data_IF_051335623543
#
_entry.id   IF_051335623543
#
_cell.length_a   1.000
_cell.length_b   1.000
_cell.length_c   1.000
_cell.angle_alpha   90.00
_cell.angle_beta   90.00
_cell.angle_gamma   90.00
#
_symmetry.space_group_name_H-M   'P 1'
#
loop_
_entity.id
_entity.type
_entity.pdbx_description
1 polymer ?
#
# COMPACT_ATOMS: atom_id res chain seq x y z
N UNK A 1 -13.88 7.14 29.42
CA UNK A 1 -13.55 6.19 28.33
C UNK A 1 -12.48 4.34 29.26
N UNK A 2 -12.30 4.95 30.39
CA UNK A 2 -10.79 4.35 31.13
C UNK A 2 -11.22 3.23 31.51
N UNK A 3 -12.78 2.79 31.72
CA UNK A 3 -13.63 1.42 32.14
C UNK A 3 -13.47 1.06 31.27
N UNK A 4 -14.09 1.11 29.96
CA UNK A 4 -14.38 0.77 28.61
C UNK A 4 -13.36 0.01 28.04
N UNK A 5 -12.44 0.55 27.32
CA UNK A 5 -11.16 0.50 27.07
C UNK A 5 -10.04 -0.39 27.59
N UNK A 6 -9.99 0.20 29.02
CA UNK A 6 -9.20 -0.71 29.79
C UNK A 6 -9.27 -2.33 29.84
N UNK A 7 -10.23 -2.41 29.67
CA UNK A 7 -10.75 -4.15 29.88
C UNK A 7 -10.45 -5.18 28.68
N UNK A 8 -10.27 -4.74 27.89
CA UNK A 8 -9.29 -5.68 26.14
C UNK A 8 -8.08 -5.09 25.74
N UNK A 9 -7.79 -3.49 26.35
CA UNK A 9 -6.31 -2.94 25.93
C UNK A 9 -5.67 -2.71 26.90
N UNK A 10 -4.29 -2.06 27.27
CA UNK A 10 -4.24 -1.47 27.99
C UNK A 10 -4.08 0.23 27.42
N UNK A 11 -4.87 1.29 28.45
CA UNK A 11 -4.59 2.18 27.98
C UNK A 11 -3.14 3.21 27.35
N UNK A 12 -1.74 2.96 27.43
CA UNK A 12 -0.82 2.86 26.45
C UNK A 12 -1.36 2.45 25.20
N UNK A 13 -1.39 1.69 25.20
CA UNK A 13 -1.29 0.59 24.01
C UNK A 13 -2.78 1.81 23.06
N UNK A 14 -3.73 2.18 23.74
CA UNK A 14 -4.70 3.06 23.20
C UNK A 14 -4.26 4.19 23.02
N UNK A 15 -3.50 4.60 23.62
CA UNK A 15 -2.80 6.14 23.31
C UNK A 15 -1.68 5.87 22.94
N UNK A 16 -0.97 4.98 22.23
CA UNK A 16 0.39 4.95 21.56
C UNK A 16 0.14 6.05 20.49
N UNK A 17 -0.46 5.80 19.24
CA UNK A 17 -0.30 6.69 18.42
C UNK A 17 -1.57 7.96 18.62
N UNK A 18 -0.80 9.01 18.53
CA UNK A 18 -1.74 10.04 18.38
C UNK A 18 -2.87 9.77 16.85
N UNK A 19 -3.58 10.83 17.51
CA UNK A 19 -5.25 10.20 16.78
C UNK A 19 -5.52 11.94 16.35
N UNK A 20 -6.38 12.22 15.01
CA UNK A 20 -7.18 13.50 15.21
C UNK A 20 -8.44 12.78 15.64
N UNK A 21 -9.39 14.23 16.17
CA UNK A 21 -10.69 14.29 16.43
C UNK A 21 -11.34 13.18 15.56
N UNK A 22 -11.37 13.07 14.40
CA UNK A 22 -12.26 12.66 13.32
C UNK A 22 -11.81 10.94 13.22
N UNK A 23 -10.45 10.74 13.40
CA UNK A 23 -9.77 9.13 13.55
C UNK A 23 -10.07 8.65 15.02
N UNK A 24 -10.35 9.68 16.18
CA UNK A 24 -11.39 8.93 17.09
C UNK A 24 -12.57 8.73 17.60
N UNK A 25 -13.52 9.61 16.34
CA UNK A 25 -14.38 9.29 16.15
C UNK A 25 -14.81 7.73 15.51
N UNK A 26 -14.21 7.71 14.36
CA UNK A 26 -14.20 6.33 13.95
C UNK A 26 -13.54 5.43 14.35
N UNK A 27 -12.95 5.16 14.49
CA UNK A 27 -11.87 4.50 16.21
C UNK A 27 -12.90 3.89 16.92
N UNK A 28 -13.88 4.89 17.60
CA UNK A 28 -14.96 4.23 18.72
C UNK A 28 -15.66 3.48 17.91
N UNK A 29 -16.31 4.46 16.95
CA UNK A 29 -17.60 3.98 16.10
C UNK A 29 -17.09 2.36 16.14
N UNK A 30 -15.89 2.11 15.45
CA UNK A 30 -15.23 0.57 14.99
C UNK A 30 -15.68 0.05 16.32
N UNK A 31 -15.30 0.59 17.39
CA UNK A 31 -15.24 -0.90 18.20
C UNK A 31 -16.92 -0.71 18.90
N UNK A 32 -17.36 0.15 19.05
CA UNK A 32 -18.90 -0.25 19.01
C UNK A 32 -19.66 -0.99 18.25
N UNK A 33 -19.33 -1.12 16.94
CA UNK A 33 -19.99 -1.88 15.81
C UNK A 33 -19.07 -3.40 16.18
N UNK A 34 -17.82 -3.36 17.06
CA UNK A 34 -17.41 -4.76 17.42
C UNK A 34 -18.23 -5.51 18.42
N UNK A 35 -18.81 -4.55 19.28
CA UNK A 35 -19.58 -5.16 20.37
C UNK A 35 -20.93 -3.74 20.96
N UNK A 36 -21.80 -3.86 20.33
CA UNK A 36 -22.68 -3.15 20.53
C UNK A 36 -23.54 -2.58 21.92
N UNK A 37 -23.06 -4.17 22.69
CA UNK A 37 -23.80 -4.15 23.68
C UNK A 37 -22.91 -3.54 25.01
N UNK A 38 -21.40 -3.48 24.97
CA UNK A 38 -20.60 -2.98 25.59
C UNK A 38 -19.62 -1.94 25.40
N UNK A 39 -20.36 -0.78 24.28
CA UNK A 39 -20.40 0.34 24.12
C UNK A 39 -21.76 0.91 23.44
N UNK A 40 -21.95 1.55 24.02
CA UNK A 40 -23.46 2.19 23.08
C UNK A 40 -23.19 3.73 22.82
N UNK A 41 -24.19 4.04 21.96
CA UNK A 41 -24.57 5.21 21.19
C UNK A 41 -23.73 6.22 22.22
N UNK A 42 -24.84 6.21 23.21
CA UNK A 42 -24.63 7.56 24.67
C UNK A 42 -23.12 7.09 24.97
N UNK A 43 -22.48 6.15 25.30
CA UNK A 43 -21.22 5.71 25.39
C UNK A 43 -19.82 6.23 25.05
N UNK A 44 -20.09 5.65 23.82
CA UNK A 44 -19.34 6.42 22.66
C UNK A 44 -19.38 7.66 22.09
N UNK A 45 -20.28 8.31 22.06
CA UNK A 45 -20.49 9.70 22.59
C UNK A 45 -19.61 10.58 23.56
N UNK A 46 -20.08 10.14 25.03
CA UNK A 46 -19.27 10.62 26.13
C UNK A 46 -17.98 10.34 25.97
N UNK A 47 -17.54 9.58 25.34
CA UNK A 47 -15.93 8.37 25.25
C UNK A 47 -14.59 9.35 23.83
N UNK A 48 -15.86 9.79 23.07
CA UNK A 48 -15.47 10.62 21.81
C UNK A 48 -15.00 11.82 22.39
N UNK A 49 -15.91 12.91 23.57
CA UNK A 49 -16.15 13.92 23.76
C UNK A 49 -14.79 14.43 25.13
N UNK A 50 -14.69 13.01 25.78
CA UNK A 50 -13.89 12.82 27.12
C UNK A 50 -12.24 12.89 26.31
N UNK A 51 -12.00 12.20 25.30
CA UNK A 51 -10.95 12.33 24.91
C UNK A 51 -10.64 13.67 24.26
N UNK A 52 -11.35 13.99 23.40
CA UNK A 52 -11.09 15.17 22.67
C UNK A 52 -11.00 16.47 23.83
N UNK A 53 -11.63 16.06 24.60
CA UNK A 53 -11.48 17.29 26.05
C UNK A 53 -10.42 17.46 26.69
N UNK A 54 -10.41 16.24 27.44
CA UNK A 54 -8.76 16.03 28.80
C UNK A 54 -7.89 15.67 27.59
N UNK A 55 -7.23 15.05 26.19
CA UNK A 55 -6.54 14.61 26.02
C UNK A 55 -6.06 15.30 25.11
N UNK A 56 -6.21 16.89 24.81
CA UNK A 56 -5.46 17.89 23.74
C UNK A 56 -4.57 17.17 23.81
N UNK A 57 -3.21 17.10 24.25
CA UNK A 57 -2.17 16.70 24.48
C UNK A 57 -1.35 15.69 23.25
N UNK A 58 -2.85 14.65 22.87
CA UNK A 58 -2.36 13.18 22.12
C UNK A 58 -3.40 13.22 21.01
N UNK A 59 -4.09 14.20 20.83
CA UNK A 59 -4.88 14.72 19.25
C UNK A 59 -3.98 15.23 18.71
N UNK A 60 -3.39 14.41 17.75
CA UNK A 60 -2.65 14.72 16.77
C UNK A 60 -3.08 16.35 16.24
N UNK A 61 -2.52 17.32 16.15
CA UNK A 61 -2.55 18.69 15.35
C UNK A 61 -2.39 17.92 13.76
N UNK A 62 -3.66 17.77 13.30
CA UNK A 62 -3.88 17.12 12.13
C UNK A 62 -2.76 17.13 11.23
N UNK A 63 -2.51 15.80 10.59
CA UNK A 63 -1.65 15.03 10.60
C UNK A 63 -1.25 15.74 8.78
N UNK A 64 0.11 16.46 8.63
CA UNK A 64 -0.03 17.45 8.07
C UNK A 64 -0.03 16.47 6.71
N UNK A 65 -0.65 17.12 6.00
CA UNK A 65 -0.70 16.50 4.56
C UNK A 65 0.42 16.42 3.71
N UNK A 66 1.15 15.22 3.73
CA UNK A 66 1.83 14.92 3.09
C UNK A 66 1.66 14.90 1.17
N UNK A 67 2.28 15.93 0.65
CA UNK A 67 1.92 16.01 -0.37
C UNK A 67 3.46 15.56 -1.19
N UNK A 68 2.77 14.33 -1.91
CA UNK A 68 4.21 13.56 -2.50
C UNK A 68 3.76 14.01 -4.25
N UNK A 69 5.08 14.02 -4.73
CA UNK A 69 5.56 14.59 -6.11
C UNK A 69 4.92 13.46 -6.77
N UNK A 70 5.35 12.36 -6.70
CA UNK A 70 5.50 10.96 -7.38
C UNK A 70 4.23 9.72 -6.91
N UNK A 71 3.74 9.52 -7.84
CA UNK A 71 1.99 8.78 -7.33
C UNK A 71 2.44 7.39 -7.15
N UNK A 72 3.85 6.94 -7.33
CA UNK A 72 4.33 5.33 -7.12
C UNK A 72 4.40 5.26 -5.46
N UNK A 73 4.92 7.19 -4.74
CA UNK A 73 5.44 7.13 -3.14
C UNK A 73 3.97 7.59 -2.27
N UNK A 74 2.82 7.85 -3.18
CA UNK A 74 1.48 8.21 -3.03
C UNK A 74 0.95 6.22 -2.48
N UNK A 75 0.90 6.03 -3.59
CA UNK A 75 0.56 4.48 -3.51
C UNK A 75 1.23 3.50 -2.39
N UNK A 76 2.38 3.68 -2.66
CA UNK A 76 3.29 2.74 -1.07
C UNK A 76 2.82 3.17 0.12
N UNK A 77 2.54 4.61 0.57
CA UNK A 77 2.07 5.12 1.47
C UNK A 77 1.11 4.27 1.94
N UNK A 78 0.03 4.54 0.93
CA UNK A 78 -1.41 4.53 1.83
C UNK A 78 -2.05 3.13 1.40
N UNK A 79 -1.56 2.46 0.15
CA UNK A 79 -2.10 1.11 -0.47
C UNK A 79 -1.20 -0.18 0.72
N UNK A 80 0.58 -0.11 0.44
CA UNK A 80 1.27 -1.14 1.11
C UNK A 80 1.43 -0.62 2.63
N UNK A 81 0.59 0.03 3.38
CA UNK A 81 0.86 -0.33 4.72
C UNK A 81 0.23 -1.33 5.39
N UNK A 82 -1.23 -1.70 4.56
CA UNK A 82 -2.00 -3.08 5.30
C UNK A 82 -2.05 -3.96 3.92
N UNK A 83 -1.70 -3.97 2.95
CA UNK A 83 -1.77 -4.63 1.97
C UNK A 83 -0.25 -4.77 0.86
N UNK A 84 0.09 -6.26 0.94
CA UNK A 84 0.62 -6.76 -0.16
C UNK A 84 0.62 -5.92 -1.33
N UNK A 85 1.90 -5.48 -2.29
CA UNK A 85 1.59 -5.01 -3.45
C UNK A 85 1.02 -6.21 -4.57
N UNK A 86 1.52 -7.40 -4.58
CA UNK A 86 1.13 -8.34 -5.54
C UNK A 86 -0.57 -8.29 -5.27
N UNK A 87 -1.72 -8.77 -3.97
CA UNK A 87 -2.51 -8.83 -3.74
C UNK A 87 -3.18 -7.39 -4.79
N UNK A 88 -2.84 -6.51 -4.62
CA UNK A 88 -3.51 -5.41 -5.20
C UNK A 88 -3.06 -5.17 -6.74
N UNK A 89 -1.92 -5.49 -7.40
CA UNK A 89 -1.38 -5.73 -8.73
C UNK A 89 -2.20 -6.76 -9.47
N UNK A 90 -2.52 -7.90 -8.73
CA UNK A 90 -3.28 -8.83 -9.52
C UNK A 90 -4.47 -8.51 -9.74
N UNK A 91 -5.21 -7.49 -9.31
CA UNK A 91 -6.66 -7.03 -10.01
C UNK A 91 -6.83 -6.44 -11.48
N UNK A 92 -7.27 -7.29 -12.29
CA UNK A 92 -7.68 -6.56 -13.22
C UNK A 92 -9.04 -5.62 -12.99
N UNK A 93 -8.97 -3.87 -13.26
CA UNK A 93 -9.90 -3.46 -12.86
C UNK A 93 -9.65 -2.16 -13.15
N UNK A 94 -10.94 -2.03 -14.36
CA UNK A 94 -10.88 -0.22 -14.47
C UNK A 94 -10.66 0.70 -13.81
N UNK A 95 -10.29 2.25 -14.27
CA UNK A 95 -10.34 3.10 -13.56
C UNK A 95 -11.31 3.38 -12.36
N UNK A 96 -12.27 3.19 -12.89
CA UNK A 96 -13.80 3.37 -12.02
C UNK A 96 -13.70 2.36 -10.82
N UNK A 97 -13.53 1.24 -11.08
CA UNK A 97 -13.40 0.58 -10.47
C UNK A 97 -12.56 0.19 -9.19
N UNK A 98 -11.41 1.08 -10.04
CA UNK A 98 -10.18 1.66 -8.56
C UNK A 98 -10.55 2.31 -7.65
N UNK A 99 -11.78 3.19 -8.14
CA UNK A 99 -11.87 4.67 -7.57
C UNK A 99 -12.79 4.09 -6.16
N UNK A 100 -13.73 2.88 -6.84
CA UNK A 100 -14.76 2.50 -5.95
C UNK A 100 -14.20 1.60 -4.98
N UNK A 101 -13.09 1.04 -5.30
CA UNK A 101 -11.79 0.22 -4.44
C UNK A 101 -11.47 0.94 -3.18
N UNK A 102 -10.65 2.39 -3.90
CA UNK A 102 -10.33 3.51 -2.43
C UNK A 102 -11.06 4.23 -2.30
N UNK A 103 -11.89 4.31 -2.28
CA UNK A 103 -13.05 4.70 -1.64
C UNK A 103 -13.64 4.37 -0.28
N UNK A 104 -13.76 2.71 -0.93
CA UNK A 104 -14.48 1.53 0.44
C UNK A 104 -12.82 1.39 1.41
N UNK A 105 -11.80 1.29 0.72
CA UNK A 105 -10.52 1.43 1.50
C UNK A 105 -10.47 2.78 2.62
N UNK A 106 -11.22 3.96 1.92
CA UNK A 106 -11.34 5.08 2.46
C UNK A 106 -12.54 4.94 3.88
N UNK A 107 -13.40 4.29 3.43
CA UNK A 107 -14.20 4.01 4.46
C UNK A 107 -13.62 3.46 5.68
N UNK A 108 -12.87 2.44 5.72
CA UNK A 108 -12.15 1.71 6.47
C UNK A 108 -11.00 2.36 7.18
N UNK A 109 -10.22 3.09 6.63
CA UNK A 109 -9.03 4.24 6.92
C UNK A 109 -9.39 5.72 5.91
N UNK A 110 -10.21 6.15 6.76
CA UNK A 110 -10.19 7.54 5.93
C UNK A 110 -9.00 8.79 6.35
N UNK A 111 -8.58 8.58 7.13
CA UNK A 111 -7.05 9.10 7.63
C UNK A 111 -6.07 8.73 6.36
N UNK A 112 -6.01 8.00 5.38
CA UNK A 112 -5.17 7.95 4.60
C UNK A 112 -5.40 8.29 3.03
N UNK A 113 -6.46 8.59 2.95
CA UNK A 113 -7.48 8.71 1.61
C UNK A 113 -8.00 9.93 1.57
N UNK A 114 -7.15 10.95 0.96
CA UNK A 114 -7.58 12.52 1.08
C UNK A 114 -8.38 12.60 -0.71
N UNK A 115 -9.37 13.61 -0.53
CA UNK A 115 -10.06 13.28 -1.98
C UNK A 115 -9.24 13.84 -3.34
N UNK A 116 -8.17 14.33 -3.15
CA UNK A 116 -6.93 14.52 -4.26
C UNK A 116 -6.30 12.98 -4.53
N UNK A 117 -6.34 12.37 -3.66
CA UNK A 117 -4.83 11.51 -3.33
C UNK A 117 -5.88 10.35 -4.45
N UNK A 118 -7.10 10.03 -4.56
CA UNK A 118 -8.06 8.93 -5.16
C UNK A 118 -8.04 8.70 -6.61
N UNK A 119 -8.21 10.47 -7.53
CA UNK A 119 -7.28 9.72 -8.69
C UNK A 119 -6.27 9.73 -8.85
N UNK A 120 -5.38 10.18 -8.33
CA UNK A 120 -3.54 10.06 -8.58
C UNK A 120 -3.29 8.28 -8.66
N UNK A 121 -4.41 7.83 -7.11
CA UNK A 121 -3.62 6.42 -7.05
C UNK A 121 -4.43 5.53 -8.03
N UNK A 122 -5.57 6.35 -8.42
CA UNK A 122 -6.57 5.30 -9.16
C UNK A 122 -5.84 5.39 -10.95
N UNK A 123 -5.49 6.69 -11.22
CA UNK A 123 -4.61 6.46 -12.15
C UNK A 123 -3.44 5.65 -12.56
N UNK A 124 -2.97 5.88 -11.23
CA UNK A 124 -1.64 4.74 -11.25
C UNK A 124 -2.03 3.06 -11.54
N UNK A 125 -2.99 2.76 -10.40
CA UNK A 125 -3.24 1.64 -10.47
C UNK A 125 -3.67 1.23 -12.01
N UNK A 126 -4.34 2.30 -12.76
CA UNK A 126 -4.95 1.70 -14.01
C UNK A 126 -3.41 1.26 -14.67
N UNK A 127 -2.46 2.76 -14.84
CA UNK A 127 -1.72 2.37 -16.10
C UNK A 127 -0.61 1.18 -15.31
N UNK A 128 -0.49 0.77 -14.40
CA UNK A 128 0.24 -0.16 -14.00
C UNK A 128 -0.31 -1.45 -14.20
N UNK A 129 -1.98 -1.85 -13.94
CA UNK A 129 -2.52 -2.98 -14.54
C UNK A 129 -1.80 -3.64 -16.16
N UNK A 130 -2.32 -1.87 -16.46
CA UNK A 130 -2.53 -1.94 -18.11
C UNK A 130 -0.98 -3.06 -18.11
N UNK A 131 0.46 -2.44 -17.88
CA UNK A 131 1.23 -2.22 -18.10
C UNK A 131 1.76 -4.31 -18.09
N UNK A 132 1.00 -4.53 -17.28
CA UNK A 132 1.69 -5.89 -16.51
C UNK A 132 0.50 -6.89 -16.91
N UNK A 133 -0.56 -6.13 -17.88
CA UNK A 133 -1.41 -7.31 -18.59
C UNK A 133 -1.20 -6.99 -20.10
N UNK A 134 -1.22 -6.21 -20.65
CA UNK A 134 -0.96 -6.63 -22.28
C UNK A 134 1.09 -6.67 -22.63
N UNK A 135 1.60 -6.86 -21.65
CA UNK A 135 3.21 -6.99 -21.93
C UNK A 135 3.32 -8.74 -21.08
N UNK A 136 3.79 -9.44 -22.43
CA UNK A 136 4.09 -11.09 -22.34
C UNK A 136 5.75 -10.61 -21.60
N UNK A 137 6.35 -9.72 -21.00
CA UNK A 137 7.09 -9.60 -20.63
C UNK A 137 6.49 -9.59 -18.20
N UNK A 138 5.27 -9.17 -18.72
CA UNK A 138 4.68 -9.52 -17.33
C UNK A 138 3.98 -10.42 -16.83
N UNK A 139 3.42 -11.30 -17.83
CA UNK A 139 2.78 -12.58 -17.57
C UNK A 139 4.39 -13.46 -17.45
N UNK A 140 5.84 -13.02 -17.58
CA UNK A 140 7.01 -13.76 -17.75
C UNK A 140 7.33 -13.48 -16.26
N UNK A 141 7.10 -12.60 -15.70
CA UNK A 141 7.22 -11.82 -14.70
C UNK A 141 6.37 -12.72 -13.26
N UNK A 142 5.00 -12.52 -13.73
CA UNK A 142 4.25 -13.33 -12.72
C UNK A 142 4.87 -14.74 -12.88
N UNK A 143 5.09 -15.37 -13.74
CA UNK A 143 5.36 -16.77 -13.68
C UNK A 143 6.49 -17.01 -13.65
N UNK A 144 7.77 -16.34 -13.83
CA UNK A 144 9.42 -16.48 -13.22
C UNK A 144 9.71 -15.47 -11.84
N UNK A 145 9.29 -14.52 -11.68
CA UNK A 145 9.72 -13.60 -10.66
C UNK A 145 9.01 -13.92 -9.27
N UNK A 146 7.51 -13.76 -9.19
CA UNK A 146 6.64 -13.52 -8.47
C UNK A 146 6.48 -15.14 -7.75
N UNK A 147 6.91 -16.24 -8.50
CA UNK A 147 7.04 -17.34 -7.31
C UNK A 147 7.95 -17.14 -6.23
N UNK A 148 8.91 -16.56 -6.62
CA UNK A 148 9.73 -16.89 -5.12
C UNK A 148 9.61 -15.17 -4.43
N UNK A 149 9.14 -14.05 -5.14
CA UNK A 149 9.67 -12.52 -4.81
C UNK A 149 8.18 -12.20 -4.58
N UNK A 150 7.93 -11.54 -3.68
CA UNK A 150 6.72 -10.63 -2.98
C UNK A 150 6.67 -9.51 -4.48
N UNK A 151 6.02 -9.26 -5.10
CA UNK A 151 5.66 -8.10 -6.41
C UNK A 151 6.10 -6.68 -5.58
N UNK A 152 5.99 -6.35 -4.20
CA UNK A 152 6.81 -4.70 -3.84
C UNK A 152 8.43 -5.13 -3.86
N UNK A 153 8.91 -6.10 -3.56
CA UNK A 153 10.31 -6.36 -3.59
C UNK A 153 10.54 -5.74 -4.82
N UNK A 154 9.85 -6.33 -6.29
CA UNK A 154 10.56 -5.90 -7.66
C UNK A 154 10.40 -4.55 -7.96
N UNK A 155 8.85 -4.25 -7.43
CA UNK A 155 8.22 -2.69 -8.19
C UNK A 155 8.78 -2.05 -7.92
N UNK A 156 9.43 -1.85 -6.48
CA UNK A 156 9.65 -0.51 -5.44
C UNK A 156 11.29 -0.20 -5.64
N UNK A 157 11.76 -1.25 -6.52
CA UNK A 157 13.42 -0.85 -6.13
C UNK A 157 13.17 0.06 -8.25
N UNK A 158 14.54 0.81 -7.43
CA UNK A 158 14.69 1.95 -8.61
C UNK A 158 15.65 1.46 -9.09
N UNK A 159 16.45 1.47 -10.70
CA UNK A 159 17.61 1.18 -11.47
C UNK A 159 17.80 1.24 -12.84
N UNK A 160 19.03 1.46 -12.81
CA UNK A 160 19.84 1.78 -14.33
C UNK A 160 19.24 0.89 -14.76
N UNK A 161 18.77 1.00 -16.37
CA UNK A 161 18.93 -0.36 -17.31
C UNK A 161 20.24 -1.52 -16.98
N UNK A 162 21.44 -0.50 -17.05
CA UNK A 162 22.45 -1.47 -16.59
C UNK A 162 22.67 -2.62 -15.40
N UNK A 163 21.57 -1.78 -14.49
CA UNK A 163 21.36 -2.31 -13.06
C UNK A 163 20.63 -3.58 -12.87
N UNK A 164 19.43 -3.16 -14.09
CA UNK A 164 18.24 -4.26 -14.14
C UNK A 164 18.50 -5.64 -14.46
N UNK A 165 19.66 -5.54 -15.69
CA UNK A 165 20.54 -6.50 -16.44
C UNK A 165 21.18 -7.42 -15.62
N UNK A 166 21.85 -6.61 -14.93
CA UNK A 166 23.11 -7.51 -13.66
C UNK A 166 21.49 -8.23 -13.08
N UNK A 167 20.32 -7.27 -12.23
CA UNK A 167 19.99 -7.60 -11.21
C UNK A 167 19.35 -9.50 -11.81
N UNK A 168 18.88 -8.99 -13.04
CA UNK A 168 18.03 -9.95 -13.88
C UNK A 168 18.68 -11.68 -13.67
N UNK A 169 20.40 -11.00 -14.00
CA UNK A 169 21.26 -12.08 -14.65
C UNK A 169 21.67 -12.89 -13.36
N UNK A 170 21.78 -11.96 -12.10
CA UNK A 170 22.43 -12.53 -10.73
C UNK A 170 20.88 -13.74 -10.51
N UNK A 171 19.71 -12.96 -10.63
CA UNK A 171 19.06 -13.61 -10.38
C UNK A 171 18.80 -15.20 -11.27
N UNK A 172 19.08 -14.80 -12.28
CA UNK A 172 19.20 -16.03 -13.00
C UNK A 172 20.32 -17.12 -12.57
N UNK A 173 21.21 -16.88 -12.74
CA UNK A 173 22.17 -17.18 -11.88
C UNK A 173 21.90 -18.62 -10.80
N UNK A 174 21.05 -17.58 -10.15
CA UNK A 174 21.10 -18.50 -8.34
C UNK A 174 19.72 -19.48 -8.33
N UNK A 175 18.67 -18.74 -9.42
CA UNK A 175 18.19 -19.68 -9.60
C UNK A 175 18.37 -21.32 -10.44
N UNK A 176 19.05 -21.19 -11.13
CA UNK A 176 20.10 -22.57 -11.65
C UNK A 176 20.82 -23.10 -10.72
N UNK A 177 21.24 -22.58 -9.90
CA UNK A 177 21.67 -23.25 -8.98
C UNK A 177 21.06 -24.06 -7.85
N UNK A 178 19.90 -23.49 -7.83
CA UNK A 178 19.24 -23.75 -6.72
C UNK A 178 17.92 -24.90 -7.24
N UNK A 179 17.76 -24.76 -8.40
CA UNK A 179 16.66 -25.57 -8.81
C UNK A 179 17.42 -26.38 -10.14
N UNK A 180 18.64 -26.00 -10.92
CA UNK A 180 19.00 -26.93 -11.35
C UNK A 180 18.23 -26.90 -12.98
N UNK A 181 17.34 -25.94 -13.10
CA UNK A 181 16.77 -25.32 -14.06
C UNK A 181 17.56 -24.11 -15.20
N UNK A 182 17.24 -23.99 -16.23
CA UNK A 182 17.02 -22.84 -16.87
C UNK A 182 15.78 -21.59 -16.57
N UNK A 183 15.69 -20.95 -15.91
CA UNK A 183 14.46 -20.54 -15.20
C UNK A 183 13.74 -19.00 -16.38
N UNK A 184 14.53 -18.79 -17.39
CA UNK A 184 14.13 -17.83 -18.51
C UNK A 184 15.14 -17.97 -19.59
N UNK A 185 14.67 -17.97 -20.30
CA UNK A 185 15.24 -17.91 -21.78
C UNK A 185 15.91 -16.58 -22.49
N UNK A 186 16.44 -16.07 -23.37
CA UNK A 186 17.32 -14.76 -23.63
C UNK A 186 16.30 -13.99 -23.66
N UNK A 187 15.53 -13.87 -24.58
CA UNK A 187 14.57 -13.54 -25.38
C UNK A 187 13.37 -12.97 -23.95
N UNK A 188 13.54 -13.99 -22.85
CA UNK A 188 12.91 -13.53 -21.94
C UNK A 188 13.42 -12.98 -20.53
N UNK A 189 14.72 -13.14 -20.83
CA UNK A 189 15.56 -11.95 -20.10
C UNK A 189 15.38 -10.34 -20.92
N UNK A 190 15.59 -10.19 -22.02
CA UNK A 190 15.21 -8.74 -22.58
C UNK A 190 14.11 -8.30 -22.08
N UNK A 191 12.91 -8.89 -22.87
CA UNK A 191 11.83 -8.78 -22.27
C UNK A 191 11.45 -8.33 -20.25
N UNK A 192 11.91 -8.99 -19.16
CA UNK A 192 11.64 -8.74 -18.52
C UNK A 192 12.50 -7.44 -17.85
N UNK A 193 14.08 -7.37 -18.61
CA UNK A 193 14.68 -6.17 -18.52
C UNK A 193 14.13 -4.85 -19.04
N UNK A 194 12.90 -5.16 -20.38
CA UNK A 194 12.78 -3.89 -21.11
C UNK A 194 11.39 -2.99 -20.02
N UNK A 195 10.67 -4.24 -19.83
CA UNK A 195 9.37 -4.06 -18.62
C UNK A 195 9.86 -3.04 -17.20
N UNK A 196 11.23 -3.58 -16.67
CA UNK A 196 11.50 -3.16 -15.78
C UNK A 196 12.30 -1.71 -15.83
N UNK A 197 12.64 -1.48 -17.10
CA UNK A 197 13.29 -0.20 -17.18
C UNK A 197 12.75 0.62 -17.34
N UNK A 198 11.29 0.03 -18.20
CA UNK A 198 10.07 0.85 -18.82
C UNK A 198 9.44 1.56 -17.28
N UNK A 199 9.54 0.97 -16.30
CA UNK A 199 8.68 0.76 -15.22
C UNK A 199 9.30 1.63 -13.95
N UNK A 200 10.56 1.79 -13.86
CA UNK A 200 10.90 1.46 -12.64
C UNK A 200 12.72 2.50 -12.94
N UNK A 201 13.16 2.39 -14.42
CA UNK A 201 14.35 3.08 -15.14
C UNK A 201 14.13 4.45 -14.18
N UNK A 202 15.84 4.38 -13.56
CA UNK A 202 15.93 5.91 -13.55
C UNK A 202 17.51 6.51 -14.80
N UNK A 203 16.34 7.47 -15.31
CA UNK A 203 17.30 7.99 -16.42
C UNK A 203 18.24 8.39 -15.96
N UNK A 204 19.24 7.93 -16.15
CA UNK A 204 21.00 8.55 -15.58
C UNK A 204 20.83 9.80 -16.59
N UNK A 205 21.48 10.86 -15.38
CA UNK A 205 22.71 11.94 -16.13
C UNK A 205 23.37 11.35 -17.00
N UNK A 206 23.42 11.60 -18.54
CA UNK A 206 24.73 11.38 -19.20
C UNK A 206 25.56 12.45 -18.92
N UNK A 207 26.51 11.66 -18.49
CA UNK A 207 28.08 12.14 -18.13
C UNK A 207 28.99 10.85 -18.61
#
# INVERSE_FOLDING_TARGET
YEEKCSKCHTLERVFTEPKTENEWRICITRMMNKNKLWITEEDGAQIIDEIIGKRKDIIASVPQKKKYADAQVLFIDRCTRCHKVSRILDKNKTRDEWVETILRMRDNAPELFFDEDIPVIADFLTERGNIIRDDIAAQIMEEKCLVCHEAGRILLERKSRKDWEKCVADMRIQVRQDFKKDWFTKDEFNLIVDLLVKTQGIKGNEE
#
